data_IF_558320727002
#
_entry.id   IF_558320727002
#
_cell.length_a   1.000
_cell.length_b   1.000
_cell.length_c   1.000
_cell.angle_alpha   90.00
_cell.angle_beta   90.00
_cell.angle_gamma   90.00
#
_symmetry.space_group_name_H-M   'P 1'
#
loop_
_entity.id
_entity.type
_entity.pdbx_description
1 polymer ?
#
# COMPACT_ATOMS: atom_id res chain seq x y z
N UNK A 1 25.33 28.64 -4.66
CA UNK A 1 24.01 27.96 -4.06
C UNK A 1 23.51 27.95 -2.97
N UNK A 2 22.01 28.71 -3.33
CA UNK A 2 21.42 28.96 -2.12
C UNK A 2 20.19 28.30 -2.13
N UNK A 3 20.08 28.26 -0.48
CA UNK A 3 18.78 27.44 0.09
C UNK A 3 17.94 27.91 -0.34
N UNK A 4 17.20 27.46 -0.63
CA UNK A 4 15.36 27.81 -0.92
C UNK A 4 14.87 27.33 0.67
N UNK A 5 14.23 28.55 1.35
CA UNK A 5 13.31 28.45 2.54
C UNK A 5 12.01 27.80 2.69
N UNK A 6 11.95 26.68 3.36
CA UNK A 6 10.47 26.21 3.62
C UNK A 6 9.38 27.01 4.10
N UNK A 7 8.82 27.70 3.02
CA UNK A 7 7.62 29.17 3.18
C UNK A 7 6.74 28.97 1.66
N UNK A 8 7.01 28.40 1.18
CA UNK A 8 6.17 28.46 -0.26
C UNK A 8 5.47 27.42 -0.78
N UNK A 9 4.44 26.54 -0.07
CA UNK A 9 3.67 25.63 -0.15
C UNK A 9 2.02 26.32 -0.19
N UNK A 10 2.11 26.97 0.58
CA UNK A 10 0.69 27.58 0.88
C UNK A 10 -0.24 28.32 0.36
N UNK A 11 0.29 28.96 -0.90
CA UNK A 11 -0.57 29.58 -1.84
C UNK A 11 -1.01 28.89 -3.35
N UNK A 12 -0.93 27.50 -3.12
CA UNK A 12 -1.80 26.39 -4.63
C UNK A 12 -2.87 25.66 -4.11
N UNK A 13 -2.82 26.12 -2.64
CA UNK A 13 -4.34 25.21 -2.31
C UNK A 13 -5.86 25.90 -2.50
N UNK A 14 -5.98 26.90 -3.21
CA UNK A 14 -7.32 27.19 -3.59
C UNK A 14 -7.85 27.04 -4.96
N UNK A 15 -7.22 26.52 -5.71
CA UNK A 15 -7.98 25.97 -7.06
C UNK A 15 -7.92 24.18 -7.66
N UNK A 16 -8.12 23.70 -6.32
CA UNK A 16 -8.45 22.21 -6.56
C UNK A 16 -10.00 21.54 -5.56
N UNK A 17 -10.57 22.70 -5.28
CA UNK A 17 -11.79 22.38 -4.64
C UNK A 17 -12.81 22.48 -5.30
N UNK A 18 -13.48 21.62 -6.66
CA UNK A 18 -14.71 21.42 -7.29
C UNK A 18 -15.29 20.36 -7.55
N UNK A 19 -16.01 19.95 -6.59
CA UNK A 19 -17.04 18.63 -6.63
C UNK A 19 -16.56 17.18 -6.25
N UNK A 20 -17.33 16.94 -5.29
CA UNK A 20 -18.78 16.71 -4.99
C UNK A 20 -18.85 16.00 -4.12
N UNK A 21 -19.24 16.45 -2.48
CA UNK A 21 -19.67 15.18 -1.71
C UNK A 21 -21.25 15.14 -1.79
N UNK A 22 -22.08 14.25 -2.29
CA UNK A 22 -23.51 14.01 -2.14
C UNK A 22 -23.37 13.03 -1.16
N UNK A 23 -23.82 13.26 0.48
CA UNK A 23 -23.88 12.15 1.53
C UNK A 23 -25.55 12.04 1.79
N UNK A 24 -26.43 11.11 0.81
CA UNK A 24 -27.70 11.11 1.52
C UNK A 24 -28.23 9.99 1.21
N UNK A 25 -28.21 8.96 1.98
CA UNK A 25 -29.14 7.31 1.19
C UNK A 25 -29.27 6.62 2.37
N UNK A 26 -30.45 6.21 2.93
CA UNK A 26 -30.59 5.38 4.47
C UNK A 26 -30.58 3.94 5.10
N UNK A 27 -30.49 4.07 6.55
CA UNK A 27 -30.53 2.74 6.95
C UNK A 27 -31.32 1.48 6.39
N UNK A 28 -30.75 0.69 6.09
CA UNK A 28 -31.92 -0.73 6.20
C UNK A 28 -31.73 -1.37 7.06
N UNK A 29 -32.50 -2.43 7.51
CA UNK A 29 -32.65 -3.42 8.93
C UNK A 29 -32.81 -4.88 8.24
N UNK A 30 -31.74 -5.53 9.12
CA UNK A 30 -31.80 -7.00 9.86
C UNK A 30 -32.54 -8.06 8.27
N UNK A 31 -31.60 -9.00 8.07
CA UNK A 31 -31.35 -10.93 8.31
C UNK A 31 -32.85 -11.44 8.64
N UNK A 32 -33.16 -12.84 7.75
CA UNK A 32 -32.66 -14.23 8.18
C UNK A 32 -32.81 -14.99 7.61
N UNK A 33 -32.23 -16.12 7.08
CA UNK A 33 -32.97 -17.75 6.85
C UNK A 33 -31.76 -18.02 5.53
N UNK A 34 -31.32 -18.98 5.41
CA UNK A 34 -31.53 -20.56 6.47
C UNK A 34 -30.40 -21.10 4.98
N UNK A 35 -30.26 -21.98 6.47
CA UNK A 35 -29.12 -23.36 6.45
C UNK A 35 -28.98 -24.20 4.56
N UNK A 36 -28.12 -25.02 4.75
CA UNK A 36 -27.94 -26.25 3.48
C UNK A 36 -26.78 -26.88 3.85
N UNK A 37 -26.62 -27.96 3.66
CA UNK A 37 -25.73 -29.08 3.93
C UNK A 37 -24.77 -29.73 2.50
N UNK A 38 -23.63 -30.19 2.90
CA UNK A 38 -22.96 -30.86 2.66
C UNK A 38 -22.83 -31.82 0.65
N UNK A 39 -21.99 -32.10 0.52
CA UNK A 39 -21.42 -33.00 -0.74
C UNK A 39 -19.70 -32.74 -1.31
N UNK A 40 -18.93 -34.25 -0.67
CA UNK A 40 -17.59 -34.04 -1.58
C UNK A 40 -18.00 -34.46 -2.57
N UNK A 41 -16.52 -35.23 -3.10
CA UNK A 41 -15.08 -34.48 -2.94
C UNK A 41 -14.21 -34.38 -4.64
N UNK A 42 -13.28 -33.21 -4.71
CA UNK A 42 -12.12 -33.47 -5.35
C UNK A 42 -12.82 -33.37 -7.23
N UNK A 43 -12.82 -32.10 -7.87
CA UNK A 43 -12.59 -32.36 -9.17
C UNK A 43 -11.34 -31.31 -9.82
N UNK A 44 -10.73 -32.05 -10.37
CA UNK A 44 -9.90 -30.97 -11.23
C UNK A 44 -10.45 -29.91 -11.92
N UNK A 45 -10.19 -28.76 -10.84
CA UNK A 45 -10.96 -27.00 -11.50
C UNK A 45 -9.96 -26.65 -12.66
N UNK A 46 -11.13 -27.09 -13.59
CA UNK A 46 -10.77 -26.61 -15.13
C UNK A 46 -10.25 -25.56 -14.65
N UNK A 47 -9.31 -24.48 -15.44
CA UNK A 47 -8.72 -23.32 -15.12
C UNK A 47 -10.21 -22.36 -15.93
N UNK A 48 -11.01 -21.82 -14.95
CA UNK A 48 -11.81 -20.94 -15.64
C UNK A 48 -11.64 -20.31 -16.44
N UNK A 49 -12.20 -19.95 -17.43
CA UNK A 49 -11.49 -18.83 -18.42
C UNK A 49 -11.26 -17.22 -17.73
N UNK A 50 -10.37 -16.65 -17.92
CA UNK A 50 -10.20 -15.37 -17.17
C UNK A 50 -10.48 -14.32 -18.66
N UNK A 51 -11.51 -14.04 -18.96
CA UNK A 51 -12.01 -13.33 -19.86
C UNK A 51 -11.30 -12.04 -19.63
N UNK A 52 -10.93 -11.49 -18.58
CA UNK A 52 -10.29 -10.06 -18.08
C UNK A 52 -9.18 -9.85 -17.45
N UNK A 53 -8.31 -11.00 -17.67
CA UNK A 53 -6.91 -10.76 -17.45
C UNK A 53 -6.88 -10.92 -15.71
N UNK A 54 -7.71 -10.72 -14.90
CA UNK A 54 -7.60 -10.74 -13.75
C UNK A 54 -6.86 -11.26 -12.85
N UNK A 55 -7.19 -12.77 -12.97
CA UNK A 55 -5.95 -13.77 -12.62
C UNK A 55 -4.45 -13.73 -12.69
N UNK A 56 -3.73 -13.78 -14.52
CA UNK A 56 -3.04 -13.15 -15.06
C UNK A 56 -2.49 -12.05 -14.52
N UNK A 57 -2.94 -10.93 -14.69
CA UNK A 57 -2.33 -10.02 -13.74
C UNK A 57 -1.92 -9.55 -12.14
N UNK A 58 -3.08 -10.74 -11.12
CA UNK A 58 -3.06 -10.94 -10.22
C UNK A 58 -1.77 -11.57 -9.64
N UNK A 59 -1.60 -12.82 -10.65
CA UNK A 59 -0.72 -13.55 -10.39
C UNK A 59 0.59 -13.01 -10.65
N UNK A 60 0.81 -12.14 -11.34
CA UNK A 60 2.05 -11.12 -11.70
C UNK A 60 2.35 -10.42 -10.94
N UNK A 61 1.11 -9.42 -10.38
CA UNK A 61 1.79 -8.51 -9.43
C UNK A 61 1.73 -8.60 -7.71
N UNK A 62 1.69 -10.69 -7.48
CA UNK A 62 2.00 -11.09 -6.18
C UNK A 62 3.08 -11.10 -5.56
N UNK A 63 3.66 -10.31 -4.75
CA UNK A 63 4.79 -9.68 -3.80
C UNK A 63 5.17 -9.13 -3.53
N UNK A 64 6.58 -8.48 -3.22
CA UNK A 64 6.85 -7.38 -2.90
C UNK A 64 7.88 -6.60 -3.96
N UNK A 65 7.45 -5.64 -4.21
CA UNK A 65 7.60 -4.45 -5.13
C UNK A 65 8.48 -3.68 -5.12
N UNK A 66 9.69 -3.20 -5.81
CA UNK A 66 10.49 -2.33 -4.55
C UNK A 66 11.70 -1.59 -5.67
N UNK A 67 11.45 -0.03 -5.73
CA UNK A 67 12.43 1.05 -6.56
C UNK A 67 12.19 2.22 -6.00
N UNK A 68 13.04 3.39 -6.49
CA UNK A 68 12.85 4.55 -6.36
C UNK A 68 11.76 4.99 -7.02
N UNK A 69 10.99 5.86 -6.76
CA UNK A 69 9.64 6.40 -7.76
C UNK A 69 10.47 8.12 -8.53
N UNK A 70 9.91 8.38 -9.38
CA UNK A 70 9.79 9.64 -10.02
C UNK A 70 8.57 10.08 -10.51
N UNK A 71 8.52 11.72 -10.77
CA UNK A 71 7.32 12.11 -11.37
C UNK A 71 6.51 12.68 -10.60
N UNK A 72 6.66 12.24 -9.76
CA UNK A 72 5.07 12.29 -8.82
C UNK A 72 5.21 13.34 -8.50
N UNK A 73 4.12 14.69 -7.94
CA UNK A 73 3.98 15.88 -7.89
C UNK A 73 4.42 15.82 -6.40
N UNK A 74 5.04 15.24 -5.76
CA UNK A 74 5.83 15.20 -3.99
C UNK A 74 7.51 15.24 -4.12
N UNK A 75 7.61 14.83 -5.50
CA UNK A 75 8.92 15.16 -6.34
C UNK A 75 9.70 13.32 -6.37
N UNK A 76 10.34 12.99 -6.24
CA UNK A 76 11.13 11.83 -6.26
C UNK A 76 11.50 10.85 -4.82
N UNK A 77 11.11 9.70 -4.27
CA UNK A 77 11.17 9.00 -3.37
C UNK A 77 12.55 8.21 -4.09
N UNK A 78 13.17 8.06 -2.98
CA UNK A 78 14.72 7.29 -3.36
C UNK A 78 14.06 5.62 -3.15
N UNK A 79 12.66 5.31 -2.71
CA UNK A 79 12.37 4.23 -2.07
C UNK A 79 10.99 4.54 -2.24
N UNK A 80 10.32 3.34 -2.67
CA UNK A 80 8.67 3.38 -3.06
C UNK A 80 8.97 1.19 -2.75
N UNK A 81 8.18 1.02 -1.56
CA UNK A 81 7.80 -0.80 -1.64
C UNK A 81 6.56 -0.93 -1.47
N UNK A 82 6.14 -1.63 -2.94
CA UNK A 82 4.57 -1.98 -2.28
C UNK A 82 4.12 -3.31 -2.34
N UNK A 83 3.94 -4.10 -1.20
CA UNK A 83 3.46 -5.69 -1.01
C UNK A 83 1.97 -5.63 -1.34
N UNK A 84 1.58 -6.31 -2.40
CA UNK A 84 0.80 -7.13 -3.09
C UNK A 84 0.41 -8.38 -2.48
N UNK A 85 -1.01 -8.08 -1.83
CA UNK A 85 -1.29 -9.68 -1.34
C UNK A 85 -2.89 -9.76 -1.19
N UNK A 86 -3.33 -10.47 -1.52
CA UNK A 86 -4.68 -10.92 -1.26
C UNK A 86 -5.50 -9.91 -0.02
N UNK A 87 -6.78 -9.09 0.26
CA UNK A 87 -7.22 -8.93 1.14
C UNK A 87 -8.50 -8.85 1.05
N UNK A 88 -8.80 -10.42 1.16
CA UNK A 88 -10.33 -10.80 0.91
C UNK A 88 -10.23 -11.41 -0.62
N UNK A 89 -11.44 -10.80 -1.29
CA UNK A 89 -10.82 -11.15 -2.73
C UNK A 89 -10.58 -10.06 -3.46
N UNK A 90 -9.85 -9.49 -2.84
CA UNK A 90 -9.13 -8.06 -3.67
C UNK A 90 -7.44 -8.42 -3.55
N UNK A 91 -6.75 -7.71 -4.52
CA UNK A 91 -5.34 -8.04 -4.52
C UNK A 91 -4.71 -6.38 -3.72
N UNK A 92 -4.05 -6.24 -2.94
CA UNK A 92 -4.15 -4.87 -2.54
C UNK A 92 -2.78 -4.78 -1.62
N UNK A 93 -2.08 -3.63 -1.61
CA UNK A 93 -1.02 -3.00 -1.52
C UNK A 93 -1.25 -1.75 -1.01
N UNK A 94 -0.70 -1.41 0.51
CA UNK A 94 -0.49 0.40 0.56
C UNK A 94 1.00 0.68 0.87
N UNK A 95 1.62 1.54 0.23
CA UNK A 95 3.05 2.72 0.82
C UNK A 95 2.60 3.33 1.76
N UNK A 96 3.17 3.69 2.73
CA UNK A 96 3.65 4.55 3.43
C UNK A 96 4.62 5.81 2.35
N UNK A 97 4.28 7.00 2.06
CA UNK A 97 5.43 7.79 1.71
C UNK A 97 6.36 8.84 2.76
N UNK A 98 5.00 9.48 3.69
CA UNK A 98 5.74 9.97 5.08
C UNK A 98 4.41 9.89 5.85
N UNK A 99 4.09 10.30 6.81
CA UNK A 99 3.23 10.31 8.35
C UNK A 99 1.92 11.28 7.82
N UNK A 100 1.72 11.84 6.56
CA UNK A 100 0.73 12.54 5.98
C UNK A 100 -0.04 11.79 4.62
N UNK A 101 1.20 11.16 4.22
CA UNK A 101 1.48 10.57 2.58
C UNK A 101 1.20 9.19 2.87
N UNK A 102 -0.10 8.50 1.73
CA UNK A 102 0.48 7.26 1.73
C UNK A 102 -0.80 6.49 0.46
N UNK A 103 -0.21 5.71 -0.02
CA UNK A 103 -0.56 5.08 -1.79
C UNK A 103 -1.42 3.90 -1.44
N UNK A 104 -2.41 3.62 -2.33
CA UNK A 104 -3.20 2.54 -1.76
C UNK A 104 -3.47 2.12 -3.11
N UNK A 105 -3.11 0.54 -3.40
CA UNK A 105 -3.01 -0.14 -4.78
C UNK A 105 -4.08 -1.11 -4.47
N UNK A 106 -5.25 -1.31 -5.40
CA UNK A 106 -5.77 -2.31 -5.31
C UNK A 106 -6.70 -2.86 -6.71
N UNK A 107 -6.58 -3.86 -6.75
CA UNK A 107 -7.17 -4.75 -7.90
C UNK A 107 -8.51 -5.38 -7.29
N UNK A 108 -9.23 -5.56 -8.37
CA UNK A 108 -10.63 -6.41 -7.92
C UNK A 108 -11.93 -6.16 -8.96
N UNK A 109 -12.15 -7.30 -9.36
CA UNK A 109 -13.06 -7.25 -10.24
C UNK A 109 -14.77 -7.01 -9.98
N UNK A 110 -14.79 -5.42 -10.09
CA UNK A 110 -15.97 -4.97 -9.33
C UNK A 110 -17.44 -4.78 -10.88
N UNK A 111 -19.14 -4.89 -10.30
CA UNK A 111 -20.18 -4.88 -11.49
C UNK A 111 -20.42 -3.40 -11.22
N UNK A 112 -21.05 -3.43 -12.58
CA UNK A 112 -21.75 -2.26 -12.58
C UNK A 112 -23.23 -2.52 -12.61
N UNK A 113 -23.89 -1.60 -11.63
CA UNK A 113 -24.94 -1.62 -11.16
C UNK A 113 -26.17 -1.41 -11.72
N UNK A 114 -26.03 -0.95 -12.84
CA UNK A 114 -26.85 -0.44 -13.84
C UNK A 114 -27.09 -1.50 -15.23
N UNK A 115 -25.68 -1.57 -15.53
CA UNK A 115 -25.60 -2.77 -17.00
C UNK A 115 -25.41 -4.18 -16.44
N UNK A 116 -24.57 -4.55 -15.09
CA UNK A 116 -24.45 -5.56 -14.61
C UNK A 116 -23.18 -5.92 -15.37
N UNK A 117 -22.19 -5.38 -16.17
CA UNK A 117 -21.28 -5.67 -16.84
C UNK A 117 -20.15 -5.84 -15.63
N UNK A 118 -19.35 -6.61 -15.57
CA UNK A 118 -18.18 -6.72 -14.86
C UNK A 118 -16.72 -5.91 -15.44
N UNK A 119 -16.16 -5.20 -14.51
CA UNK A 119 -14.70 -4.91 -14.89
C UNK A 119 -14.01 -5.19 -13.85
N UNK A 120 -12.74 -5.27 -14.89
CA UNK A 120 -11.21 -5.07 -13.63
C UNK A 120 -10.53 -3.86 -13.65
N UNK A 121 -11.12 -3.89 -12.51
CA UNK A 121 -10.70 -2.07 -11.09
C UNK A 121 -9.26 -2.03 -11.25
N UNK A 122 -8.66 -0.99 -11.50
CA UNK A 122 -7.85 -0.81 -10.76
C UNK A 122 -7.85 0.33 -9.87
N UNK A 123 -7.66 0.55 -8.64
CA UNK A 123 -8.08 1.54 -7.61
C UNK A 123 -6.22 2.04 -7.04
N UNK A 124 -6.76 3.26 -7.53
CA UNK A 124 -5.57 4.31 -6.81
C UNK A 124 -6.20 4.97 -5.59
N UNK A 125 -5.61 5.18 -4.48
CA UNK A 125 -5.93 5.85 -2.98
C UNK A 125 -5.12 6.13 -2.19
N UNK A 126 -5.98 6.89 -1.29
CA UNK A 126 -4.78 6.95 0.05
C UNK A 126 -4.47 8.44 0.55
N UNK A 127 -3.87 8.80 0.90
CA UNK A 127 -3.50 10.10 1.31
C UNK A 127 -2.13 10.90 0.25
N UNK A 128 -2.71 11.92 -0.39
CA UNK A 128 -1.64 12.45 -0.82
C UNK A 128 -2.23 13.76 -1.33
N UNK A 129 -1.22 14.51 -0.98
CA UNK A 129 -0.86 16.12 0.09
C UNK A 129 -1.47 16.17 0.97
N UNK A 130 -2.02 15.20 1.62
CA UNK A 130 -2.96 15.47 2.72
C UNK A 130 -4.77 15.37 2.37
N UNK A 131 -4.63 14.90 1.22
CA UNK A 131 -6.18 15.40 0.50
C UNK A 131 -6.25 13.11 0.22
N UNK A 132 -7.34 12.96 0.97
CA UNK A 132 -7.61 11.81 0.70
C UNK A 132 -8.30 11.66 -0.64
N UNK A 133 -7.81 10.69 -1.62
CA UNK A 133 -8.11 10.40 -3.15
C UNK A 133 -8.55 8.74 -3.04
N UNK A 134 -9.44 8.72 -4.09
CA UNK A 134 -9.80 7.63 -4.77
C UNK A 134 -10.49 7.30 -5.60
N UNK A 135 -9.75 7.41 -6.47
CA UNK A 135 -9.76 7.00 -8.15
C UNK A 135 -9.81 5.57 -8.54
N UNK A 136 -10.79 5.39 -9.64
CA UNK A 136 -11.15 4.25 -10.38
C UNK A 136 -11.01 4.10 -11.54
N UNK A 137 -10.12 2.95 -11.77
CA UNK A 137 -9.57 3.17 -13.41
C UNK A 137 -9.88 1.85 -13.90
N UNK A 138 -10.72 1.08 -14.87
CA UNK A 138 -11.27 0.07 -15.60
C UNK A 138 -10.05 -0.13 -16.64
N UNK A 139 -9.97 -1.75 -16.78
CA UNK A 139 -8.87 -1.98 -17.56
C UNK A 139 -9.66 -1.99 -19.46
N UNK A 140 -8.71 -1.20 -20.20
CA UNK A 140 -9.46 -0.55 -21.72
C UNK A 140 -8.11 -1.80 -22.61
N UNK A 141 -7.39 -2.04 -22.49
CA UNK A 141 -6.59 -2.81 -23.07
C UNK A 141 -5.62 -3.30 -22.25
N UNK A 142 -5.73 -5.20 -22.48
CA UNK A 142 -4.15 -6.01 -22.53
C UNK A 142 -3.99 -6.84 -23.17
N UNK A 143 -2.57 -7.21 -23.11
CA UNK A 143 -1.92 -8.01 -23.76
C UNK A 143 -0.78 -8.82 -22.60
N UNK A 144 -1.54 -10.15 -22.04
CA UNK A 144 -1.30 -10.75 -21.36
C UNK A 144 0.40 -11.36 -21.85
N UNK A 145 0.36 -12.01 -22.87
CA UNK A 145 1.62 -12.49 -23.31
C UNK A 145 2.99 -11.63 -23.21
N UNK A 146 2.88 -10.24 -23.85
CA UNK A 146 3.53 -8.40 -23.25
C UNK A 146 3.56 -8.43 -21.88
N UNK A 147 3.07 -8.81 -21.13
CA UNK A 147 2.78 -8.09 -19.71
C UNK A 147 2.24 -6.92 -19.74
N UNK A 148 1.39 -6.80 -20.91
CA UNK A 148 0.77 -5.33 -20.59
C UNK A 148 -0.29 -4.71 -20.20
N UNK A 149 -1.12 -4.23 -19.93
CA UNK A 149 -2.24 -3.77 -19.09
C UNK A 149 -2.43 -2.25 -18.80
N UNK A 150 -3.26 -1.85 -19.60
CA UNK A 150 -3.92 -0.52 -19.16
C UNK A 150 -5.12 0.06 -19.24
N UNK A 151 -5.45 0.88 -17.80
CA UNK A 151 -6.08 1.30 -17.27
C UNK A 151 -6.59 2.64 -16.93
N UNK A 152 -8.01 3.03 -17.37
CA UNK A 152 -8.34 4.54 -17.35
C UNK A 152 -9.29 5.00 -17.20
N UNK A 153 -9.32 6.45 -16.28
CA UNK A 153 -10.73 6.46 -15.34
C UNK A 153 -11.72 6.32 -15.89
N UNK A 154 -12.42 5.30 -14.77
CA UNK A 154 -13.81 4.73 -15.09
C UNK A 154 -14.96 5.95 -15.56
N UNK A 155 -15.05 7.24 -15.11
CA UNK A 155 -16.00 7.72 -15.65
C UNK A 155 -15.50 8.56 -17.01
N UNK A 156 -14.09 8.94 -17.08
CA UNK A 156 -13.45 10.08 -17.71
C UNK A 156 -12.56 10.07 -17.99
N UNK A 157 -11.90 8.61 -18.84
CA UNK A 157 -11.44 7.87 -19.99
C UNK A 157 -9.44 8.11 -19.10
N UNK A 158 -9.07 7.73 -20.69
CA UNK A 158 -7.74 8.12 -20.51
C UNK A 158 -7.40 9.56 -20.69
N UNK A 159 -7.80 10.23 -20.94
CA UNK A 159 -7.48 12.05 -20.78
C UNK A 159 -7.58 12.22 -19.45
N UNK A 160 -8.32 11.52 -18.61
CA UNK A 160 -8.04 11.79 -16.87
C UNK A 160 -6.99 10.96 -16.46
N UNK A 161 -7.12 9.97 -16.18
CA UNK A 161 -6.31 9.04 -15.40
C UNK A 161 -6.06 8.18 -16.80
N UNK A 162 -4.48 7.81 -17.03
CA UNK A 162 -3.81 6.56 -17.85
C UNK A 162 -2.95 6.14 -16.73
N UNK A 163 -3.43 5.05 -16.51
CA UNK A 163 -2.45 4.03 -15.71
C UNK A 163 -1.99 2.71 -16.43
N UNK A 164 -0.76 2.80 -16.28
CA UNK A 164 0.38 1.21 -17.46
C UNK A 164 1.10 0.45 -17.01
N UNK A 165 0.56 -0.91 -16.85
CA UNK A 165 1.30 -1.82 -15.51
C UNK A 165 2.28 -2.48 -16.86
N UNK A 166 3.40 -2.38 -17.25
CA UNK A 166 4.52 -3.34 -18.42
C UNK A 166 4.79 -4.13 -17.61
N UNK A 167 4.70 -5.34 -17.80
CA UNK A 167 5.99 -6.12 -17.18
C UNK A 167 7.02 -6.88 -18.23
N UNK A 168 8.32 -6.12 -18.21
CA UNK A 168 9.62 -6.77 -19.11
C UNK A 168 9.99 -8.05 -18.70
N UNK A 169 9.54 -8.72 -17.60
CA UNK A 169 10.22 -9.87 -17.12
C UNK A 169 9.26 -10.25 -15.63
N UNK A 170 9.45 -11.33 -15.71
CA UNK A 170 8.58 -12.22 -14.03
C UNK A 170 9.13 -11.04 -13.04
N UNK A 171 10.18 -10.27 -12.51
CA UNK A 171 10.77 -9.62 -11.71
C UNK A 171 10.69 -7.96 -12.66
N UNK A 172 10.32 -7.88 -13.06
CA UNK A 172 10.50 -6.58 -13.71
C UNK A 172 9.44 -5.74 -14.15
N UNK A 173 8.84 -4.42 -13.31
CA UNK A 173 7.58 -3.90 -13.54
C UNK A 173 7.77 -2.42 -13.57
N UNK A 174 7.52 -1.73 -14.67
CA UNK A 174 7.14 -0.47 -15.37
C UNK A 174 5.93 -0.23 -14.79
N UNK A 175 5.82 0.71 -13.77
CA UNK A 175 4.02 1.35 -13.30
C UNK A 175 4.01 2.69 -14.11
N UNK A 176 3.49 3.30 -14.93
CA UNK A 176 3.65 4.52 -15.02
C UNK A 176 2.25 5.11 -15.12
N UNK A 177 2.08 6.34 -14.78
CA UNK A 177 0.68 7.34 -14.51
C UNK A 177 0.99 8.42 -15.36
N UNK A 178 0.06 8.91 -15.85
CA UNK A 178 -0.61 10.27 -16.42
C UNK A 178 -1.88 10.86 -15.94
N UNK A 179 -1.96 12.04 -15.22
CA UNK A 179 -3.28 12.60 -14.65
C UNK A 179 -3.19 13.77 -15.76
N UNK A 180 -3.96 13.61 -16.66
CA UNK A 180 -4.48 14.98 -17.59
C UNK A 180 -3.23 15.33 -18.40
N UNK A 181 -3.33 13.99 -19.16
CA UNK A 181 -1.81 13.87 -20.27
C UNK A 181 -0.28 14.28 -19.33
N UNK A 182 -0.44 14.79 -18.49
CA UNK A 182 0.94 15.12 -17.93
C UNK A 182 1.34 14.14 -16.66
N UNK A 183 2.63 13.27 -16.90
CA UNK A 183 3.09 12.65 -15.88
C UNK A 183 3.11 12.37 -14.74
N UNK A 184 2.70 11.54 -14.30
CA UNK A 184 2.64 11.44 -12.19
C UNK A 184 3.22 10.31 -11.50
N UNK A 185 3.48 9.31 -12.10
CA UNK A 185 4.10 8.36 -11.88
C UNK A 185 5.06 7.92 -12.63
N UNK A 186 6.16 7.27 -12.35
CA UNK A 186 6.89 6.45 -13.34
C UNK A 186 7.77 5.74 -12.35
N UNK A 187 7.62 4.63 -12.19
CA UNK A 187 8.19 3.54 -11.24
C UNK A 187 8.44 2.11 -11.55
N UNK A 188 10.08 1.85 -11.94
CA UNK A 188 10.19 0.49 -12.53
C UNK A 188 11.04 -0.14 -11.45
N UNK A 189 9.84 -0.81 -11.22
CA UNK A 189 10.12 -1.57 -9.98
C UNK A 189 11.11 -3.09 -10.08
N UNK A 190 11.78 -3.55 -9.06
CA UNK A 190 12.02 -5.05 -9.17
C UNK A 190 11.30 -5.72 -8.24
N UNK A 191 10.89 -7.29 -8.67
CA UNK A 191 10.22 -8.23 -7.47
C UNK A 191 11.48 -8.73 -6.52
N UNK A 192 11.00 -8.52 -5.26
CA UNK A 192 12.42 -8.19 -4.38
C UNK A 192 11.81 -9.71 -3.45
N UNK A 193 10.15 -10.08 -3.48
CA UNK A 193 9.93 -11.61 -3.24
C UNK A 193 8.65 -11.87 -3.91
N UNK A 194 8.38 -13.28 -4.17
CA UNK A 194 7.10 -13.35 -5.07
C UNK A 194 6.19 -14.30 -3.46
N UNK A 195 5.20 -13.86 -3.65
CA UNK A 195 3.89 -14.12 -2.51
C UNK A 195 2.72 -14.90 -3.28
N UNK A 196 2.95 -16.14 -3.52
CA UNK A 196 1.94 -16.56 -5.01
C UNK A 196 0.45 -16.48 -3.70
N UNK A 197 -0.52 -16.86 -4.83
CA UNK A 197 -1.73 -16.36 -4.30
C UNK A 197 -1.92 -17.94 -3.81
N UNK A 198 -2.87 -17.51 -3.12
CA UNK A 198 -3.69 -18.99 -2.18
C UNK A 198 -4.15 -19.73 -3.69
N UNK A 199 -4.56 -20.82 -3.61
CA UNK A 199 -5.05 -21.97 -3.86
C UNK A 199 -6.59 -21.10 -4.09
N UNK A 200 -7.24 -21.51 -4.83
CA UNK A 200 -8.52 -20.91 -5.25
C UNK A 200 -8.95 -18.93 -4.76
N UNK A 201 -7.68 -18.46 -4.36
CA UNK A 201 -7.85 -16.81 -4.85
C UNK A 201 -8.49 -16.15 -6.18
N UNK A 202 -9.05 -16.21 -6.39
CA UNK A 202 -9.88 -15.01 -7.67
C UNK A 202 -10.34 -13.89 -7.78
N UNK A 203 -10.11 -13.32 -7.85
CA UNK A 203 -10.52 -11.69 -7.98
C UNK A 203 -11.86 -11.69 -9.41
N UNK A 204 -11.99 -12.67 -9.74
CA UNK A 204 -13.38 -12.95 -9.89
C UNK A 204 -14.30 -12.99 -9.34
N UNK A 205 -14.46 -14.00 -7.95
CA UNK A 205 -15.21 -13.95 -6.91
C UNK A 205 -15.63 -12.82 -6.14
N UNK A 206 -14.69 -11.55 -6.54
CA UNK A 206 -15.56 -10.25 -5.80
C UNK A 206 -17.09 -9.92 -6.54
N UNK A 207 -17.78 -10.65 -6.86
CA UNK A 207 -18.90 -10.86 -7.31
C UNK A 207 -20.14 -9.52 -6.66
N UNK A 208 -19.60 -9.63 -5.19
CA UNK A 208 -20.30 -8.61 -3.87
C UNK A 208 -19.99 -7.14 -4.35
N UNK A 209 -19.16 -7.09 -5.09
CA UNK A 209 -18.36 -5.37 -5.13
C UNK A 209 -18.95 -4.91 -6.63
N UNK A 210 -19.51 -3.56 -5.91
CA UNK A 210 -20.57 -2.29 -6.37
C UNK A 210 -18.72 -1.65 -6.74
N UNK A 211 -19.19 -0.45 -7.98
CA UNK A 211 -18.26 0.46 -8.03
C UNK A 211 -18.14 1.92 -6.98
N UNK A 212 -18.76 1.66 -5.71
CA UNK A 212 -19.23 2.04 -4.51
C UNK A 212 -18.30 1.28 -3.66
N UNK A 213 -17.85 0.04 -3.44
CA UNK A 213 -18.30 -0.74 -2.80
C UNK A 213 -16.16 -0.18 -1.57
N UNK A 214 -16.60 -0.25 -0.56
CA UNK A 214 -15.13 0.13 0.13
C UNK A 214 -13.52 -0.51 0.09
N UNK A 215 -12.80 -0.10 0.25
CA UNK A 215 -11.85 -0.99 0.37
C UNK A 215 -11.80 -2.15 1.97
N UNK A 216 -11.51 -3.43 1.52
CA UNK A 216 -11.29 -4.02 3.08
C UNK A 216 -11.11 -3.30 4.15
N UNK A 217 -11.74 -4.30 5.25
CA UNK A 217 -11.04 -3.55 6.46
C UNK A 217 -9.47 -4.54 6.88
N UNK A 218 -8.56 -4.09 7.59
CA UNK A 218 -7.70 -4.10 7.26
C UNK A 218 -6.81 -4.15 8.37
N UNK A 219 -5.97 -5.08 9.21
CA UNK A 219 -5.46 -4.88 10.64
C UNK A 219 -4.70 -3.19 10.61
N UNK A 220 -4.94 -2.63 12.48
CA UNK A 220 -3.98 -1.71 12.17
C UNK A 220 -2.93 -1.94 13.25
N UNK A 221 -1.88 -1.48 13.27
CA UNK A 221 -0.81 -2.09 14.07
C UNK A 221 -0.15 -0.53 14.84
N UNK A 222 0.02 -0.45 16.42
CA UNK A 222 0.29 0.69 16.98
C UNK A 222 1.42 0.16 17.46
N UNK A 223 2.25 0.96 17.33
CA UNK A 223 4.27 0.50 17.62
C UNK A 223 4.06 2.01 18.82
N UNK A 224 4.62 1.68 19.87
CA UNK A 224 5.46 2.30 21.17
C UNK A 224 6.82 2.12 20.93
N UNK A 225 7.09 2.78 20.22
CA UNK A 225 9.31 3.05 20.49
C UNK A 225 9.30 3.54 21.66
N UNK A 226 10.40 2.96 22.23
CA UNK A 226 10.68 3.73 23.68
C UNK A 226 12.43 3.57 23.66
N UNK A 227 13.17 4.34 24.72
CA UNK A 227 14.57 4.46 24.72
C UNK A 227 14.66 5.34 25.80
N UNK A 228 16.30 4.82 26.11
CA UNK A 228 16.34 5.19 27.82
C UNK A 228 16.96 6.74 28.03
N UNK A 229 16.19 7.71 28.36
CA UNK A 229 16.52 9.18 28.66
C UNK A 229 15.85 10.15 27.95
N UNK A 230 15.59 11.43 28.23
CA UNK A 230 14.66 12.49 27.12
C UNK A 230 15.85 12.72 26.16
N UNK A 231 15.35 13.17 24.79
CA UNK A 231 15.84 13.88 23.68
C UNK A 231 16.35 14.81 24.09
N UNK A 232 17.62 15.11 23.57
CA UNK A 232 18.14 16.44 23.88
C UNK A 232 17.25 17.82 22.56
N UNK A 233 16.89 17.34 21.99
CA UNK A 233 16.26 17.64 20.45
C UNK A 233 15.01 16.63 19.84
N UNK A 234 14.54 17.36 18.83
CA UNK A 234 13.64 16.88 18.00
C UNK A 234 14.13 15.64 16.84
N UNK A 235 13.93 14.24 17.33
CA UNK A 235 14.74 13.39 16.11
C UNK A 235 12.99 12.15 15.38
N UNK A 236 13.79 11.50 14.91
CA UNK A 236 12.76 10.91 14.30
C UNK A 236 12.88 9.28 14.74
N UNK A 237 11.71 8.75 14.26
CA UNK A 237 11.99 7.01 14.58
C UNK A 237 11.72 6.33 13.34
N UNK A 238 12.59 6.18 13.02
CA UNK A 238 12.11 4.72 11.81
C UNK A 238 11.67 3.27 11.77
N UNK A 239 10.41 2.82 11.75
CA UNK A 239 10.06 1.66 12.20
C UNK A 239 10.15 1.04 10.66
N UNK A 240 10.16 -0.21 10.78
CA UNK A 240 10.42 -1.21 9.48
C UNK A 240 10.01 -2.34 9.66
N UNK A 241 8.31 -2.91 8.78
CA UNK A 241 8.73 -4.44 9.20
C UNK A 241 9.13 -5.26 7.72
N UNK A 242 9.98 -6.33 8.07
CA UNK A 242 10.12 -7.44 7.20
C UNK A 242 9.48 -8.40 7.49
N UNK A 243 9.86 -9.59 6.24
CA UNK A 243 9.18 -11.09 6.70
C UNK A 243 10.27 -11.78 6.69
N UNK A 244 11.36 -11.75 6.89
CA UNK A 244 12.85 -12.55 6.87
C UNK A 244 13.43 -11.78 7.74
N UNK A 245 14.11 -12.01 8.60
CA UNK A 245 15.72 -11.41 9.48
C UNK A 245 16.18 -10.71 7.98
N UNK A 246 16.57 -9.16 9.10
CA UNK A 246 16.85 -8.29 8.57
C UNK A 246 17.87 -7.48 9.38
N UNK A 247 19.24 -6.88 8.82
CA UNK A 247 20.21 -6.39 9.94
C UNK A 247 20.13 -5.04 9.07
N UNK A 248 18.94 -3.75 9.44
CA UNK A 248 19.16 -2.51 9.60
C UNK A 248 20.81 -1.57 8.98
N UNK A 249 21.13 -1.20 7.43
CA UNK A 249 22.08 -0.94 7.53
C UNK A 249 23.27 -1.96 7.01
N UNK A 250 22.65 -3.32 6.76
CA UNK A 250 24.11 -3.97 6.94
C UNK A 250 23.07 -4.65 5.93
N UNK A 251 23.42 -4.96 4.41
CA UNK A 251 22.92 -5.61 3.40
C UNK A 251 21.41 -5.07 2.82
N UNK A 252 21.19 -6.24 2.08
CA UNK A 252 19.59 -6.00 1.28
C UNK A 252 18.28 -6.12 2.33
N UNK A 253 17.73 -5.60 2.58
CA UNK A 253 16.38 -6.29 3.38
C UNK A 253 15.29 -5.53 2.52
N UNK A 254 14.44 -6.64 2.51
CA UNK A 254 12.89 -6.95 1.83
C UNK A 254 12.11 -6.20 2.95
N UNK A 255 12.07 -4.78 2.83
CA UNK A 255 10.80 -4.19 3.81
C UNK A 255 9.80 -3.94 3.22
N UNK A 256 8.90 -4.74 3.76
CA UNK A 256 7.55 -4.55 3.50
C UNK A 256 6.65 -3.94 3.81
N UNK A 257 6.97 -2.51 4.82
CA UNK A 257 5.76 -1.78 4.92
C UNK A 257 7.06 -0.75 6.20
N UNK A 258 7.25 0.50 5.92
CA UNK A 258 7.77 1.57 6.63
C UNK A 258 6.93 2.75 6.92
N UNK A 259 7.48 2.97 8.34
CA UNK A 259 7.14 4.51 9.12
C UNK A 259 8.10 4.81 9.56
N UNK A 260 7.61 6.51 9.40
CA UNK A 260 8.44 7.42 10.05
C UNK A 260 7.42 8.19 11.01
N UNK A 261 8.13 8.19 11.99
CA UNK A 261 7.41 9.15 13.38
C UNK A 261 8.38 9.97 14.00
N UNK A 262 7.76 11.26 14.33
CA UNK A 262 8.60 12.56 15.01
C UNK A 262 8.49 11.68 16.75
N UNK A 263 9.68 12.43 16.92
CA UNK A 263 10.03 12.35 18.57
C UNK A 263 10.39 13.37 19.17
N UNK A 264 9.75 14.01 20.03
CA UNK A 264 9.86 15.47 20.81
C UNK A 264 10.92 15.70 21.82
N UNK A 265 11.58 17.00 21.62
CA UNK A 265 12.73 17.16 22.69
C UNK A 265 12.17 16.93 24.14
N UNK A 266 12.77 16.11 24.73
CA UNK A 266 12.21 15.91 26.27
C UNK A 266 11.35 14.34 26.91
N UNK A 267 11.07 13.55 24.90
CA UNK A 267 10.57 12.43 24.91
C UNK A 267 11.46 11.09 25.27
N UNK A 268 10.74 10.06 25.96
CA UNK A 268 11.23 9.03 26.22
C UNK A 268 10.62 7.95 25.02
N UNK A 269 10.03 8.27 24.25
CA UNK A 269 9.06 7.10 23.43
C UNK A 269 8.49 8.15 22.40
N UNK A 270 7.64 7.50 21.42
CA UNK A 270 7.21 7.65 20.61
C UNK A 270 6.08 6.45 19.93
N UNK A 271 4.99 7.12 19.07
CA UNK A 271 4.08 6.26 19.21
C UNK A 271 3.86 6.19 17.89
N UNK A 272 3.96 4.96 16.34
CA UNK A 272 3.93 5.51 15.48
C UNK A 272 2.65 4.19 14.97
N UNK A 273 1.41 4.67 13.98
CA UNK A 273 0.64 3.94 13.12
C UNK A 273 0.87 3.06 11.82
N UNK A 274 0.49 2.02 11.68
CA UNK A 274 1.55 1.49 10.71
C UNK A 274 -0.58 1.05 10.42
N UNK A 275 -1.03 2.03 9.46
CA UNK A 275 -2.65 1.38 9.15
C UNK A 275 -2.71 0.40 7.61
N UNK A 276 -3.64 -0.50 8.03
CA UNK A 276 -3.65 -1.78 6.43
C UNK A 276 -2.56 -2.40 6.31
N UNK A 277 -2.08 -3.05 7.34
CA UNK A 277 -1.43 -4.33 6.86
C UNK A 277 -2.37 -5.52 7.16
N UNK A 278 -1.27 -6.80 5.95
CA UNK A 278 -1.85 -7.85 5.72
C UNK A 278 -1.29 -8.69 6.94
N UNK A 279 -2.70 -10.02 7.49
CA UNK A 279 -2.05 -10.90 8.54
C UNK A 279 -0.62 -11.36 8.10
N UNK A 280 -0.22 -11.52 9.11
CA UNK A 280 1.02 -12.53 9.27
C UNK A 280 2.17 -12.32 10.43
N UNK A 281 3.24 -13.27 10.18
CA UNK A 281 4.49 -13.02 10.93
C UNK A 281 5.54 -12.26 10.13
N UNK A 282 5.81 -10.69 11.15
CA UNK A 282 6.80 -10.12 10.59
C UNK A 282 7.87 -9.99 11.56
N UNK A 283 8.98 -9.38 11.15
CA UNK A 283 10.09 -8.51 11.97
C UNK A 283 10.03 -7.30 11.81
N UNK A 284 10.30 -6.75 13.20
CA UNK A 284 10.40 -5.58 13.32
C UNK A 284 11.65 -4.92 13.73
N UNK A 285 11.82 -3.97 12.94
CA UNK A 285 13.15 -3.39 13.66
C UNK A 285 12.75 -1.39 13.31
N UNK A 286 13.72 -1.22 14.25
CA UNK A 286 13.69 0.24 14.67
C UNK A 286 14.57 1.06 15.19
N UNK A 287 15.07 2.09 14.52
CA UNK A 287 16.19 3.28 14.35
C UNK A 287 15.33 4.41 15.16
N UNK A 288 15.79 5.23 15.97
CA UNK A 288 16.16 6.55 16.56
C UNK A 288 17.21 7.42 15.85
N UNK A 289 16.41 8.13 15.08
CA UNK A 289 17.65 8.52 14.05
C UNK A 289 17.41 10.25 15.36
N UNK A 290 18.78 10.51 15.82
CA UNK A 290 18.58 11.75 16.79
C UNK A 290 18.97 13.08 16.14
N UNK A 291 19.07 13.17 14.03
CA UNK A 291 19.71 14.31 13.56
C UNK A 291 18.74 14.34 12.80
N UNK A 292 17.89 13.28 12.78
CA UNK A 292 16.76 13.81 11.68
C UNK A 292 17.05 13.95 9.67
N UNK A 293 17.92 13.31 9.70
CA UNK A 293 18.81 12.84 8.35
C UNK A 293 18.09 11.52 7.72
N UNK A 294 17.17 10.80 8.25
CA UNK A 294 16.63 9.46 7.38
C UNK A 294 17.96 8.51 7.22
N UNK A 295 18.84 8.61 8.03
CA UNK A 295 20.48 7.86 7.30
C UNK A 295 20.54 6.87 8.82
N UNK A 296 20.87 6.06 9.31
CA UNK A 296 21.38 5.09 10.57
C UNK A 296 23.02 5.42 10.25
N UNK A 297 23.10 6.38 11.60
CA UNK A 297 24.80 6.58 11.54
C UNK A 297 25.42 6.85 12.88
N UNK A 298 26.19 7.25 13.18
CA UNK A 298 26.96 7.73 14.63
C UNK A 298 26.35 8.28 15.37
N UNK A 299 25.73 8.21 16.28
CA UNK A 299 24.98 9.47 17.39
C UNK A 299 23.59 8.36 17.42
N UNK A 300 23.30 7.63 16.52
CA UNK A 300 21.36 6.98 16.68
C UNK A 300 21.92 5.86 17.42
N UNK A 301 20.53 5.62 17.84
CA UNK A 301 20.03 4.22 18.24
C UNK A 301 19.04 3.30 17.89
N UNK A 302 19.25 1.71 17.50
CA UNK A 302 18.29 0.66 17.35
C UNK A 302 17.83 -0.17 17.85
N UNK A 303 16.58 -0.53 18.16
CA UNK A 303 16.47 -1.80 19.09
C UNK A 303 17.36 -3.04 18.44
N UNK A 304 16.81 -3.79 19.49
CA UNK A 304 17.52 -5.27 19.17
C UNK A 304 16.78 -5.39 17.56
N UNK A 305 17.69 -5.97 16.43
CA UNK A 305 17.28 -6.32 15.20
C UNK A 305 15.63 -8.07 15.21
N UNK A 306 15.14 -7.76 14.13
CA UNK A 306 14.43 -9.02 13.73
C UNK A 306 13.52 -9.01 15.27
N UNK A 307 12.72 -8.43 16.01
CA UNK A 307 11.80 -8.60 16.75
C UNK A 307 10.64 -9.43 16.10
N UNK A 308 10.15 -10.59 16.51
CA UNK A 308 9.14 -11.24 16.67
C UNK A 308 7.81 -10.53 16.57
N UNK A 309 7.26 -10.05 15.30
CA UNK A 309 5.89 -9.99 15.53
C UNK A 309 4.66 -10.62 14.67
N UNK A 310 3.44 -10.91 15.22
CA UNK A 310 2.51 -11.46 14.40
C UNK A 310 0.99 -10.75 14.44
N UNK A 311 0.91 -9.85 13.02
CA UNK A 311 -0.41 -8.88 12.91
C UNK A 311 -1.26 -10.18 12.83
N UNK A 312 -2.66 -10.01 13.87
CA UNK A 312 -3.87 -10.61 13.44
C UNK A 312 -4.63 -10.14 12.50
N UNK A 313 -5.19 -10.97 11.97
CA UNK A 313 -6.45 -10.73 11.04
C UNK A 313 -7.41 -10.62 11.76
N UNK A 314 -7.46 -8.64 11.95
CA UNK A 314 -8.56 -8.23 12.58
C UNK A 314 -8.82 -6.78 12.50
N UNK A 315 -9.99 -6.47 12.23
CA UNK A 315 -10.19 -5.16 12.28
C UNK A 315 -9.50 -4.29 13.36
N UNK A 316 -9.60 -4.65 14.54
CA UNK A 316 -9.19 -4.24 15.69
C UNK A 316 -7.40 -3.60 15.63
N UNK A 317 -7.04 -2.35 16.41
CA UNK A 317 -5.97 -1.89 16.28
C UNK A 317 -5.05 -2.91 17.69
N UNK A 318 -4.01 -3.26 17.10
CA UNK A 318 -3.22 -4.46 17.57
C UNK A 318 -1.85 -3.36 17.99
N UNK A 319 -1.45 -3.42 19.40
CA UNK A 319 -0.37 -2.76 20.31
C UNK A 319 0.97 -3.24 20.23
N UNK A 320 2.08 -3.04 19.88
CA UNK A 320 3.19 -3.51 20.22
C UNK A 320 4.09 -2.40 20.93
N UNK A 321 5.06 -3.16 21.32
CA UNK A 321 6.53 -1.92 22.38
C UNK A 321 7.73 -2.54 21.73
N UNK A 322 8.73 -2.07 21.04
CA UNK A 322 9.93 -1.91 20.97
C UNK A 322 10.75 -0.97 21.51
N UNK A 323 11.51 -1.83 22.21
CA UNK A 323 12.71 -0.95 23.06
C UNK A 323 14.04 -0.71 21.71
N UNK A 324 14.51 0.40 22.10
CA UNK A 324 15.52 1.09 21.41
C UNK A 324 16.71 1.62 22.55
N UNK A 325 17.75 0.97 22.28
CA UNK A 325 18.98 1.56 22.96
C UNK A 325 20.05 1.02 22.66
N UNK A 326 20.69 -0.04 21.72
CA UNK A 326 21.70 0.16 21.05
C UNK A 326 22.16 1.04 20.31
N UNK A 327 23.75 1.21 20.27
CA UNK A 327 24.03 2.38 19.91
C UNK A 327 24.42 1.89 18.27
N UNK A 328 23.68 3.08 17.70
CA UNK A 328 24.33 2.19 15.75
C UNK A 328 26.19 2.59 16.08
N UNK A 329 26.58 1.58 15.04
CA UNK A 329 28.39 1.72 15.55
C UNK A 329 28.56 2.65 14.40
#
# INVERSE_FOLDING_TARGET
MRQLPLATAALLLLLLLLNGCDTNGPSASDARGGGGESGAPGADAGARPDPLGAIDIASRLAGLWSAPVHDTPLGSFPLMNVELRPAGELLFGRVDLDHKNNLRFAFSVEQDATSGERHLIYRNGGFFLGLLRDDRATLVEHDGARGFYRFCHLTRGCEYVDARWTFSADDKLSFDVWVRGKKHVSWKAERRREDPLPSGFSLADSSGRTLTSPLPEMPRLEVTARWTGPLAKDGLVLLSLTRADCLLGIGDCDISRSVVGQAKAGSESATLILDQLHPGAYKVNAVLDRNSNLLPEKGDSIAIPNLPLDVKASATTQSATVEIAIPFP
#
